data_IF_381396198464
#
_entry.id   IF_381396198464
#
_cell.length_a   1.000
_cell.length_b   1.000
_cell.length_c   1.000
_cell.angle_alpha   90.00
_cell.angle_beta   90.00
_cell.angle_gamma   90.00
#
_symmetry.space_group_name_H-M   'P 1'
#
loop_
_entity.id
_entity.type
_entity.pdbx_description
1 polymer ?
#
# COMPACT_ATOMS: atom_id res chain seq x y z
N UNK A 1 5.97 1.74 -1.80
CA UNK A 1 5.45 0.94 -0.56
C UNK A 1 4.15 1.50 -0.37
N UNK A 2 3.83 2.00 0.72
CA UNK A 2 2.52 2.08 1.40
C UNK A 2 1.63 3.35 0.64
N UNK A 3 1.89 3.60 -0.82
CA UNK A 3 1.06 4.53 -1.10
C UNK A 3 -0.15 3.73 -2.31
N UNK A 4 -0.38 2.62 -2.09
CA UNK A 4 -1.81 1.67 -2.65
C UNK A 4 -1.99 0.83 -1.43
N UNK A 5 -3.30 1.17 -0.81
CA UNK A 5 -3.10 0.01 -0.03
C UNK A 5 -4.92 -0.35 0.24
N UNK A 6 -5.07 -1.85 0.59
CA UNK A 6 -6.19 -2.05 0.10
C UNK A 6 -6.60 -2.51 2.03
N UNK A 7 -8.10 -1.37 1.95
CA UNK A 7 -8.58 -1.55 3.35
C UNK A 7 -9.75 -1.94 3.26
N UNK A 8 -10.34 -3.06 4.17
CA UNK A 8 -11.81 -3.39 3.78
C UNK A 8 -12.24 -3.53 2.82
N UNK A 9 -11.28 -4.34 1.73
CA UNK A 9 -11.38 -4.56 0.61
C UNK A 9 -11.79 -3.64 -0.71
N UNK A 10 -11.35 -2.26 -0.27
CA UNK A 10 -11.14 -1.13 -0.90
C UNK A 10 -10.03 -0.57 -1.61
N UNK A 11 -9.41 -0.28 -2.79
CA UNK A 11 -8.02 0.52 -2.46
C UNK A 11 -8.53 1.56 -2.50
N UNK A 12 -6.93 1.98 -1.82
CA UNK A 12 -6.95 3.51 -1.33
C UNK A 12 -5.86 3.90 -1.24
N UNK A 13 -5.58 5.49 -1.78
CA UNK A 13 -4.15 5.90 -2.00
C UNK A 13 -3.59 6.82 -1.36
N UNK A 14 -2.45 6.95 -1.73
CA UNK A 14 -2.15 8.04 -0.16
C UNK A 14 -0.60 8.34 -1.11
N UNK A 15 0.20 9.63 -0.66
CA UNK A 15 1.04 10.33 -1.17
C UNK A 15 1.54 10.64 0.01
N UNK A 16 2.83 10.18 0.23
CA UNK A 16 3.60 10.28 1.12
C UNK A 16 4.45 12.15 1.35
N UNK A 17 4.22 12.67 2.10
CA UNK A 17 4.94 14.12 2.06
C UNK A 17 6.39 14.37 2.49
N UNK A 18 7.09 12.87 1.78
CA UNK A 18 8.46 12.98 2.42
C UNK A 18 9.20 13.05 3.37
N UNK A 19 8.68 13.38 4.47
CA UNK A 19 9.20 13.41 5.64
C UNK A 19 8.76 12.91 6.96
N UNK A 20 7.31 12.94 7.02
CA UNK A 20 6.72 12.44 8.56
C UNK A 20 4.91 11.35 7.96
N UNK A 21 4.52 11.68 7.25
CA UNK A 21 3.34 11.16 7.19
C UNK A 21 2.43 10.66 5.85
N UNK A 22 2.12 10.33 5.73
CA UNK A 22 1.11 9.48 4.10
C UNK A 22 -0.21 10.45 4.38
N UNK A 23 -0.66 11.19 3.14
CA UNK A 23 -1.74 11.69 2.98
C UNK A 23 -2.60 11.22 2.18
N UNK A 24 -3.91 10.94 2.17
CA UNK A 24 -5.08 10.47 1.67
C UNK A 24 -5.50 11.17 0.40
N UNK A 25 -4.96 10.73 -1.36
CA UNK A 25 -5.35 11.41 -2.40
C UNK A 25 -6.99 10.83 -2.20
N UNK A 26 -7.86 11.88 -1.20
CA UNK A 26 -9.05 11.23 -1.27
C UNK A 26 -9.91 11.23 -3.21
N UNK A 27 -9.48 11.90 -4.39
CA UNK A 27 -9.87 11.82 -5.38
C UNK A 27 -11.37 13.38 -5.41
N UNK A 28 -11.26 14.20 -4.32
CA UNK A 28 -12.07 15.79 -4.62
C UNK A 28 -12.15 16.83 -5.18
N UNK A 29 -10.58 16.18 -5.72
CA UNK A 29 -10.20 17.64 -6.90
C UNK A 29 -9.66 16.71 -8.21
N UNK A 30 -9.79 17.34 -9.39
CA UNK A 30 -9.39 17.27 -10.99
C UNK A 30 -7.79 16.43 -10.16
N UNK A 31 -6.84 17.35 -9.88
CA UNK A 31 -5.49 17.05 -9.68
C UNK A 31 -5.63 15.67 -8.92
N UNK A 32 -6.38 15.20 -7.84
CA UNK A 32 -6.41 14.25 -6.94
C UNK A 32 -6.53 13.20 -7.57
N UNK A 33 -7.86 13.15 -8.47
CA UNK A 33 -8.55 11.90 -9.18
C UNK A 33 -7.65 11.67 -10.62
N UNK A 34 -6.89 12.47 -11.19
CA UNK A 34 -5.21 12.34 -11.95
C UNK A 34 -4.36 11.59 -11.47
N UNK A 35 -3.64 11.86 -10.24
CA UNK A 35 -2.82 11.35 -9.45
C UNK A 35 -3.05 9.82 -9.16
N UNK A 36 -4.47 9.76 -8.48
CA UNK A 36 -4.95 8.70 -8.62
C UNK A 36 -4.69 7.42 -9.69
N UNK A 37 -5.45 7.78 -10.95
CA UNK A 37 -5.57 7.29 -12.33
C UNK A 37 -4.24 7.26 -12.92
N UNK A 38 -3.32 7.65 -12.67
CA UNK A 38 -1.64 7.87 -12.29
C UNK A 38 -1.11 6.33 -12.14
N UNK A 39 -1.74 6.82 -10.95
CA UNK A 39 -0.80 5.22 -9.77
C UNK A 39 -1.42 3.95 -10.48
N UNK A 40 -2.59 4.41 -10.25
CA UNK A 40 -3.25 3.05 -10.76
C UNK A 40 -3.18 2.25 -11.85
N UNK A 41 -2.36 3.17 -13.35
CA UNK A 41 -2.17 2.84 -14.09
C UNK A 41 -0.47 1.94 -14.22
N UNK A 42 0.70 2.72 -13.44
CA UNK A 42 1.79 2.36 -13.04
C UNK A 42 1.55 0.75 -12.60
N UNK A 43 0.81 1.08 -11.87
CA UNK A 43 0.65 -0.60 -11.12
C UNK A 43 -0.23 -1.81 -11.95
N UNK A 44 -0.68 -1.01 -12.67
CA UNK A 44 -1.59 -2.11 -13.94
C UNK A 44 -0.62 -2.83 -15.06
N UNK A 45 0.13 -1.67 -15.39
CA UNK A 45 1.70 -1.86 -16.29
C UNK A 45 2.67 -2.84 -15.86
N UNK A 46 2.66 -2.57 -14.36
CA UNK A 46 4.01 -3.95 -13.75
C UNK A 46 3.31 -4.69 -13.52
N UNK A 47 2.23 -4.75 -13.35
CA UNK A 47 1.61 -6.30 -12.57
C UNK A 47 1.14 -6.96 -14.21
N UNK A 48 0.97 -7.00 -15.34
CA UNK A 48 1.00 -6.96 -16.16
C UNK A 48 2.45 -7.28 -17.61
N UNK A 49 2.87 -6.67 -16.69
CA UNK A 49 4.39 -6.71 -17.80
C UNK A 49 5.06 -8.48 -17.66
N UNK A 50 4.70 -9.08 -16.25
CA UNK A 50 5.36 -10.38 -16.46
C UNK A 50 4.84 -11.48 -17.42
N UNK A 51 5.97 -11.90 -18.25
CA UNK A 51 5.38 -13.40 -19.14
C UNK A 51 5.66 -14.44 -18.55
N UNK A 52 6.56 -14.65 -17.29
CA UNK A 52 6.87 -16.35 -16.97
C UNK A 52 5.77 -16.88 -15.51
N UNK A 53 6.15 -15.67 -15.19
CA UNK A 53 5.38 -15.76 -13.24
C UNK A 53 6.07 -14.37 -12.76
N UNK A 54 5.14 -13.85 -11.70
CA UNK A 54 5.57 -12.50 -10.83
C UNK A 54 5.71 -12.96 -9.64
N UNK A 55 6.32 -12.49 -8.31
CA UNK A 55 6.41 -12.33 -7.12
C UNK A 55 6.00 -10.92 -6.84
N UNK A 56 5.13 -10.64 -5.51
CA UNK A 56 4.64 -9.55 -5.32
C UNK A 56 4.98 -9.52 -3.47
N UNK A 57 5.93 -9.09 -2.86
CA UNK A 57 6.45 -8.79 -2.15
C UNK A 57 5.32 -7.54 -1.09
N UNK A 58 5.28 -8.50 -0.13
CA UNK A 58 4.37 -7.27 0.73
C UNK A 58 4.98 -7.45 2.44
N UNK A 59 5.25 -6.42 2.67
CA UNK A 59 6.52 -6.36 4.13
C UNK A 59 5.62 -6.51 5.20
N UNK A 60 5.78 -6.81 6.17
CA UNK A 60 5.16 -6.79 7.54
C UNK A 60 5.53 -4.99 7.88
N UNK A 61 4.90 -4.16 8.34
CA UNK A 61 5.30 -3.11 8.89
C UNK A 61 5.97 -3.36 9.97
N UNK A 62 6.06 -1.78 10.40
CA UNK A 62 7.11 -1.46 11.94
C UNK A 62 5.92 -1.42 12.79
N UNK A 63 5.49 -2.51 13.56
CA UNK A 63 5.06 -2.74 15.32
C UNK A 63 5.77 -2.42 16.19
N UNK A 64 6.89 -1.64 16.58
CA UNK A 64 7.24 -1.53 17.40
C UNK A 64 6.92 -0.01 17.95
N UNK A 65 6.84 0.41 19.28
CA UNK A 65 6.73 1.34 19.83
C UNK A 65 8.25 1.82 20.43
N UNK A 66 8.08 3.06 20.77
CA UNK A 66 8.57 3.87 21.56
C UNK A 66 8.24 3.38 23.28
N UNK A 67 9.07 3.72 24.35
CA UNK A 67 8.80 3.72 25.91
C UNK A 67 7.52 4.18 26.13
N UNK A 68 7.12 5.54 25.26
CA UNK A 68 5.93 5.84 25.50
C UNK A 68 4.55 5.59 24.94
N UNK A 69 4.48 4.76 24.23
CA UNK A 69 3.54 4.13 23.82
C UNK A 69 2.93 4.73 22.13
N UNK A 70 4.02 5.19 21.54
CA UNK A 70 4.05 5.73 20.18
C UNK A 70 4.59 5.10 19.16
N UNK A 71 4.14 5.16 18.24
CA UNK A 71 4.83 3.81 17.11
C UNK A 71 6.49 4.30 17.14
N UNK A 72 7.22 3.73 16.76
CA UNK A 72 8.52 4.34 16.25
C UNK A 72 8.83 4.55 14.75
N UNK A 73 8.30 4.37 14.41
CA UNK A 73 7.92 4.46 13.19
C UNK A 73 6.47 4.40 12.01
N UNK A 74 6.29 6.15 12.19
CA UNK A 74 4.60 6.04 12.25
C UNK A 74 4.34 6.03 10.38
N UNK A 75 5.49 5.73 9.52
CA UNK A 75 5.50 6.04 8.16
C UNK A 75 5.06 4.60 7.55
N UNK A 76 5.47 3.34 8.65
CA UNK A 76 5.76 2.18 8.03
C UNK A 76 4.63 1.34 9.29
N UNK A 77 3.65 1.78 9.40
CA UNK A 77 2.63 0.91 10.27
C UNK A 77 2.09 -0.40 9.56
N UNK A 78 1.79 -1.28 10.63
CA UNK A 78 1.38 -2.72 9.87
C UNK A 78 0.41 -2.94 9.23
N UNK A 79 -0.72 -1.60 9.73
CA UNK A 79 -2.07 -1.43 8.97
C UNK A 79 -1.86 -1.10 7.99
N UNK A 80 -0.79 -0.93 7.57
CA UNK A 80 -0.76 -0.29 5.77
C UNK A 80 -0.64 -1.49 4.83
N UNK A 81 -0.08 -2.53 5.95
CA UNK A 81 0.34 -4.01 4.45
C UNK A 81 -0.65 -4.29 4.78
N UNK A 82 -1.02 -4.90 5.78
CA UNK A 82 -1.75 -6.24 6.07
C UNK A 82 -3.01 -5.99 5.74
N UNK A 83 -3.58 -5.37 5.21
CA UNK A 83 -4.91 -5.34 4.33
C UNK A 83 -4.80 -5.83 2.73
N UNK A 84 -3.83 -5.07 2.20
CA UNK A 84 -3.18 -5.41 1.17
C UNK A 84 -2.79 -6.99 0.88
N UNK A 85 -2.04 -7.23 1.92
CA UNK A 85 -1.92 -9.19 1.83
C UNK A 85 -3.06 -10.01 2.14
N UNK A 86 -4.06 -9.57 3.12
CA UNK A 86 -5.12 -10.17 3.64
C UNK A 86 -5.77 -10.06 1.94
N UNK A 87 -6.09 -9.24 1.51
CA UNK A 87 -6.71 -9.40 -0.12
C UNK A 87 -5.92 -10.03 -1.04
N UNK A 88 -4.81 -10.19 -1.65
CA UNK A 88 -3.62 -10.81 -2.21
C UNK A 88 -4.05 -12.31 -1.58
N UNK A 89 -3.92 -12.79 -0.15
CA UNK A 89 -4.19 -14.28 0.30
C UNK A 89 -5.67 -14.54 0.46
N UNK A 90 -6.52 -13.91 -0.07
CA UNK A 90 -7.77 -14.36 -0.45
C UNK A 90 -8.16 -14.53 -1.80
N UNK A 91 -7.18 -14.04 -2.76
CA UNK A 91 -7.68 -14.18 -4.24
C UNK A 91 -6.68 -15.61 -4.32
N UNK A 92 -6.41 -16.40 -3.78
CA UNK A 92 -5.99 -18.00 -3.35
C UNK A 92 -4.15 -17.82 -4.04
N UNK A 93 -3.49 -16.86 -3.62
CA UNK A 93 -2.05 -16.53 -4.46
C UNK A 93 -0.84 -17.81 -3.74
N UNK A 94 -0.06 -18.43 -3.68
CA UNK A 94 0.53 -19.20 -3.00
C UNK A 94 1.76 -18.42 -2.70
N UNK A 95 1.70 -18.97 -1.30
CA UNK A 95 2.87 -17.46 -0.25
C UNK A 95 3.75 -18.59 0.13
N UNK A 96 4.65 -18.20 -0.04
CA UNK A 96 6.24 -18.34 -0.07
C UNK A 96 6.52 -17.89 1.77
N UNK A 97 6.37 -18.61 2.57
CA UNK A 97 7.08 -18.16 3.80
C UNK A 97 8.55 -18.59 3.93
#
# INVERSE_FOLDING_TARGET
>A
DADMRCENGAWRYFNFNGRTAWREETGKSDNSIERRKYMLNAYRVLLTRARMGMVICVPSGNGNTTVGGFPEDATRLPEFYNGTYEYLRSLGLEEKV
#
